data_IF_189018267110
#
_entry.id   IF_189018267110
#
_cell.length_a   1.000
_cell.length_b   1.000
_cell.length_c   1.000
_cell.angle_alpha   90.00
_cell.angle_beta   90.00
_cell.angle_gamma   90.00
#
_symmetry.space_group_name_H-M   'P 1'
#
loop_
_entity.id
_entity.type
_entity.pdbx_description
1 polymer ?
#
# COMPACT_ATOMS: atom_id res chain seq x y z
N UNK A 1 12.69 -31.28 14.92
CA UNK A 1 13.13 -30.25 14.90
C UNK A 1 14.59 -30.67 14.14
N UNK A 2 15.49 -31.09 14.62
CA UNK A 2 16.84 -31.79 14.74
C UNK A 2 16.72 -32.90 13.95
N UNK A 3 15.85 -33.58 13.55
CA UNK A 3 15.54 -35.13 12.59
C UNK A 3 15.15 -34.61 11.55
N UNK A 4 14.46 -33.15 10.99
CA UNK A 4 14.34 -32.92 9.70
C UNK A 4 15.62 -32.73 9.23
N UNK A 5 16.52 -31.63 9.69
CA UNK A 5 17.20 -31.09 9.45
C UNK A 5 18.67 -32.10 8.90
N UNK A 6 18.86 -33.35 9.16
CA UNK A 6 19.57 -34.52 9.15
C UNK A 6 19.06 -35.30 8.18
N UNK A 7 17.85 -35.01 7.24
CA UNK A 7 17.06 -35.82 6.55
C UNK A 7 17.99 -35.49 5.09
N UNK A 8 18.51 -36.43 4.56
CA UNK A 8 19.44 -36.70 3.31
C UNK A 8 18.27 -36.00 2.20
N UNK A 9 17.02 -36.44 1.87
CA UNK A 9 15.86 -35.78 1.27
C UNK A 9 15.13 -34.93 1.50
N UNK A 10 14.63 -33.57 0.97
CA UNK A 10 13.26 -32.48 1.35
C UNK A 10 11.89 -33.70 1.85
N UNK A 11 11.60 -32.93 3.34
CA UNK A 11 10.60 -34.09 3.72
C UNK A 11 9.28 -33.91 2.87
N UNK A 12 8.75 -34.61 2.33
CA UNK A 12 7.33 -34.39 1.28
C UNK A 12 5.96 -34.27 2.14
N UNK A 13 6.25 -33.25 2.26
CA UNK A 13 5.01 -31.81 2.90
C UNK A 13 4.44 -31.32 2.50
N UNK A 14 3.09 -31.37 2.15
CA UNK A 14 2.43 -30.51 1.27
C UNK A 14 2.16 -28.96 1.49
N UNK A 15 2.09 -28.31 0.83
CA UNK A 15 1.73 -26.82 0.70
C UNK A 15 -0.05 -26.27 1.76
N UNK A 16 0.40 -25.91 2.96
CA UNK A 16 -0.79 -25.95 3.87
C UNK A 16 -0.02 -24.22 4.39
N UNK A 17 -1.22 -24.53 5.30
CA UNK A 17 -1.09 -23.15 6.56
C UNK A 17 0.50 -23.32 7.13
N UNK A 18 0.79 -24.16 7.75
CA UNK A 18 2.54 -24.13 7.95
C UNK A 18 3.61 -23.51 7.03
N UNK A 19 2.87 -23.22 5.60
CA UNK A 19 3.71 -21.69 4.55
C UNK A 19 3.55 -20.35 5.70
N UNK A 20 2.73 -20.13 6.14
CA UNK A 20 2.46 -18.59 6.50
C UNK A 20 1.94 -18.56 7.99
N UNK A 21 2.44 -19.29 8.69
CA UNK A 21 2.51 -19.59 9.79
C UNK A 21 3.51 -20.42 10.85
N UNK A 22 3.83 -19.46 11.96
CA UNK A 22 3.87 -18.01 12.31
C UNK A 22 4.18 -17.15 11.53
N UNK A 23 5.12 -17.14 10.63
CA UNK A 23 6.06 -16.55 9.76
C UNK A 23 5.62 -16.89 8.35
N UNK A 24 6.04 -16.24 7.23
CA UNK A 24 6.33 -16.92 5.65
C UNK A 24 7.32 -17.54 5.96
N UNK A 25 6.91 -19.18 5.07
CA UNK A 25 8.13 -19.76 4.89
C UNK A 25 9.25 -19.61 3.94
N UNK A 26 10.49 -19.38 4.01
CA UNK A 26 11.77 -19.06 3.44
C UNK A 26 11.28 -19.94 1.64
N UNK A 27 10.74 -20.91 2.01
CA UNK A 27 10.62 -21.90 0.74
C UNK A 27 9.52 -21.70 -0.28
N UNK A 28 8.28 -20.77 0.75
CA UNK A 28 7.61 -20.61 -0.42
C UNK A 28 7.66 -20.56 -2.07
N UNK A 29 8.78 -19.59 -2.56
CA UNK A 29 9.02 -19.86 -3.78
C UNK A 29 9.13 -20.54 -4.09
N UNK A 30 10.30 -21.66 -3.51
CA UNK A 30 10.57 -23.06 -4.38
C UNK A 30 9.18 -23.77 -3.78
N UNK A 31 8.64 -24.10 -3.02
CA UNK A 31 7.49 -25.01 -3.17
C UNK A 31 6.72 -24.74 -4.08
N UNK A 32 6.07 -23.57 -4.78
CA UNK A 32 4.86 -23.07 -5.65
C UNK A 32 5.33 -22.46 -6.85
N UNK A 33 7.04 -23.14 -7.11
CA UNK A 33 7.49 -22.29 -8.33
C UNK A 33 6.48 -22.98 -9.51
N UNK A 34 5.87 -24.21 -9.73
CA UNK A 34 5.29 -24.52 -10.47
C UNK A 34 3.60 -24.84 -10.58
N UNK A 35 3.34 -23.81 -9.88
CA UNK A 35 2.19 -23.40 -9.92
C UNK A 35 1.34 -22.72 -10.60
N UNK A 36 0.40 -22.46 -11.51
CA UNK A 36 -0.01 -21.50 -12.41
C UNK A 36 -0.20 -20.04 -12.02
N UNK A 37 0.15 -19.34 -12.84
CA UNK A 37 0.02 -17.93 -12.56
C UNK A 37 -1.20 -17.18 -11.46
N UNK A 38 -2.46 -17.69 -11.45
CA UNK A 38 -3.77 -17.93 -10.92
C UNK A 38 -4.29 -18.70 -9.82
N UNK A 39 -3.11 -19.30 -8.99
CA UNK A 39 -3.21 -20.21 -8.45
C UNK A 39 -3.96 -20.38 -7.56
N UNK A 40 -4.96 -21.12 -6.75
CA UNK A 40 -5.25 -21.28 -5.52
C UNK A 40 -5.24 -20.29 -4.52
N UNK A 41 -4.10 -20.18 -4.26
CA UNK A 41 -3.47 -19.05 -3.36
C UNK A 41 -2.83 -17.90 -3.52
N UNK A 42 -3.23 -17.09 -4.78
CA UNK A 42 -3.90 -16.17 -5.10
C UNK A 42 -5.21 -15.73 -4.53
N UNK A 43 -6.48 -16.67 -3.92
CA UNK A 43 -7.62 -16.88 -4.48
C UNK A 43 -7.92 -15.47 -3.36
N UNK A 44 -8.54 -14.40 -3.11
CA UNK A 44 -9.18 -13.74 -2.20
C UNK A 44 -9.53 -13.78 -1.13
N UNK A 45 -8.65 -13.50 0.11
CA UNK A 45 -8.46 -13.90 1.41
C UNK A 45 -8.92 -15.63 1.45
N UNK A 46 -8.15 -16.36 0.54
CA UNK A 46 -8.43 -17.79 0.57
C UNK A 46 -7.81 -18.72 1.84
N UNK A 47 -6.66 -18.26 2.36
CA UNK A 47 -6.58 -19.13 3.78
C UNK A 47 -6.66 -20.42 3.36
N UNK A 48 -7.47 -20.99 4.72
CA UNK A 48 -7.65 -22.18 4.88
C UNK A 48 -8.52 -23.01 3.53
N UNK A 49 -9.03 -22.19 2.30
CA UNK A 49 -10.13 -22.20 1.29
C UNK A 49 -9.13 -22.72 0.30
N UNK A 50 -8.09 -22.05 -0.06
CA UNK A 50 -6.97 -22.47 -0.78
C UNK A 50 -6.49 -23.88 -0.42
N UNK A 51 -5.88 -23.89 1.11
CA UNK A 51 -6.01 -24.86 0.67
C UNK A 51 -6.17 -26.56 0.96
N UNK A 52 -7.38 -26.15 0.87
CA UNK A 52 -8.69 -27.40 0.68
C UNK A 52 -8.79 -27.48 -0.70
N UNK A 53 -8.66 -26.31 -1.89
CA UNK A 53 -9.00 -26.54 -2.85
C UNK A 53 -7.61 -27.18 -4.03
N UNK A 54 -6.22 -26.93 -3.01
CA UNK A 54 -5.21 -27.21 -3.30
C UNK A 54 -5.15 -29.08 -3.16
N UNK A 55 -5.49 -29.56 -1.92
CA UNK A 55 -5.68 -30.93 -1.17
C UNK A 55 -6.97 -31.57 -2.34
N UNK A 56 -7.75 -31.22 -2.65
CA UNK A 56 -8.57 -31.54 -3.72
C UNK A 56 -7.97 -31.67 -5.45
N UNK A 57 -6.83 -31.27 -5.46
CA UNK A 57 -5.62 -31.13 -6.35
C UNK A 57 -6.32 -29.98 -7.79
N UNK A 58 -7.04 -28.83 -6.70
CA UNK A 58 -7.26 -28.26 -7.79
C UNK A 58 -6.37 -26.79 -7.23
N UNK A 59 -5.64 -26.45 -8.74
CA UNK A 59 -4.09 -25.95 -8.24
C UNK A 59 -4.56 -24.01 -9.00
N UNK A 60 -5.82 -24.36 -10.03
CA UNK A 60 -6.20 -22.68 -10.46
C UNK A 60 -7.26 -22.23 -10.03
N UNK A 61 -7.32 -20.91 -9.87
CA UNK A 61 -8.81 -20.74 -9.61
C UNK A 61 -9.65 -21.07 -10.35
N UNK A 62 -9.37 -21.32 -11.79
CA UNK A 62 -10.23 -20.98 -13.45
C UNK A 62 -10.79 -22.48 -12.74
N UNK A 63 -10.14 -23.62 -12.43
CA UNK A 63 -10.88 -24.51 -12.00
C UNK A 63 -11.82 -25.08 -11.31
N UNK A 64 -11.72 -23.95 -10.07
CA UNK A 64 -12.85 -24.38 -9.11
C UNK A 64 -13.97 -24.57 -9.42
N UNK A 65 -14.61 -25.61 -8.97
CA UNK A 65 -16.02 -26.33 -9.73
C UNK A 65 -17.13 -24.81 -8.92
N UNK A 66 -18.36 -25.03 -9.92
CA UNK A 66 -19.58 -23.48 -9.38
C UNK A 66 -20.21 -24.26 -8.19
N UNK A 67 -20.27 -25.77 -7.79
CA UNK A 67 -20.62 -25.81 -6.47
C UNK A 67 -19.80 -25.76 -5.15
N UNK A 68 -18.69 -25.37 -5.50
CA UNK A 68 -17.14 -24.53 -4.21
C UNK A 68 -17.95 -23.75 -4.23
N UNK A 69 -18.30 -23.21 -2.65
CA UNK A 69 -19.03 -22.10 -2.22
C UNK A 69 -18.09 -20.92 -1.98
N UNK A 70 -17.72 -19.83 -2.85
CA UNK A 70 -16.85 -18.54 -3.08
C UNK A 70 -17.74 -17.50 -2.83
N UNK A 71 -17.64 -16.44 -2.18
CA UNK A 71 -18.31 -15.40 -2.14
C UNK A 71 -18.04 -14.49 -2.78
N UNK A 72 -18.44 -13.20 -3.06
CA UNK A 72 -18.75 -12.30 -3.69
C UNK A 72 -17.57 -11.89 -4.81
N UNK A 73 -16.73 -11.86 -4.05
CA UNK A 73 -15.50 -11.32 -4.75
C UNK A 73 -14.24 -11.93 -5.23
N UNK A 74 -14.72 -13.10 -4.65
CA UNK A 74 -13.57 -14.53 -4.88
C UNK A 74 -14.90 -14.86 -6.30
N UNK A 75 -15.92 -14.94 -6.41
CA UNK A 75 -16.80 -15.14 -7.91
C UNK A 75 -16.20 -13.94 -8.43
N UNK A 76 -16.15 -12.88 -8.01
CA UNK A 76 -15.42 -11.44 -9.12
C UNK A 76 -14.41 -12.22 -9.74
N UNK A 77 -13.27 -12.58 -9.07
CA UNK A 77 -11.96 -12.53 -9.41
C UNK A 77 -11.66 -13.91 -10.44
N UNK A 78 -12.96 -14.94 -9.93
CA UNK A 78 -12.41 -16.33 -10.87
C UNK A 78 -13.31 -16.29 -12.30
N UNK A 79 -14.13 -15.20 -12.13
CA UNK A 79 -14.89 -14.63 -13.59
C UNK A 79 -14.13 -14.35 -14.27
N UNK A 80 -13.37 -13.26 -13.68
CA UNK A 80 -12.24 -12.26 -14.50
C UNK A 80 -10.98 -13.23 -14.96
N UNK A 81 -11.19 -13.65 -14.28
CA UNK A 81 -9.57 -14.61 -14.86
C UNK A 81 -10.41 -15.78 -16.02
N UNK A 82 -11.44 -16.87 -16.14
CA UNK A 82 -12.21 -17.34 -16.81
C UNK A 82 -12.25 -16.54 -18.40
N UNK A 83 -12.94 -15.32 -18.30
CA UNK A 83 -13.28 -15.01 -19.03
C UNK A 83 -12.01 -13.62 -19.34
N UNK A 84 -10.74 -13.58 -18.94
CA UNK A 84 -10.04 -12.87 -19.34
C UNK A 84 -10.52 -11.46 -19.34
N UNK A 85 -11.33 -10.72 -18.62
CA UNK A 85 -11.99 -9.44 -18.39
C UNK A 85 -11.62 -8.94 -17.38
N UNK A 86 -11.87 -7.65 -16.89
CA UNK A 86 -11.74 -6.51 -15.89
C UNK A 86 -13.27 -6.42 -15.39
N UNK A 87 -13.49 -6.56 -14.15
CA UNK A 87 -14.79 -6.05 -13.31
C UNK A 87 -14.49 -4.80 -13.12
N UNK A 88 -16.09 -4.05 -13.83
CA UNK A 88 -15.85 -2.64 -13.49
C UNK A 88 -17.39 -2.67 -13.06
N UNK A 89 -17.97 -2.36 -12.05
CA UNK A 89 -18.83 -1.68 -11.31
C UNK A 89 -18.75 -0.08 -11.55
N UNK A 90 -19.73 0.50 -12.53
CA UNK A 90 -19.59 1.78 -12.52
C UNK A 90 -20.23 2.68 -11.78
N UNK A 91 -21.70 2.42 -11.00
CA UNK A 91 -22.31 2.91 -10.24
C UNK A 91 -21.65 3.29 -8.88
N UNK A 92 -20.52 1.93 -8.27
CA UNK A 92 -19.98 2.54 -7.25
C UNK A 92 -18.96 3.31 -7.81
N UNK A 93 -18.26 3.18 -8.21
CA UNK A 93 -17.12 3.72 -8.68
C UNK A 93 -17.32 5.46 -8.95
N UNK A 94 -18.25 5.83 -9.66
CA UNK A 94 -19.26 7.42 -9.39
C UNK A 94 -19.59 7.68 -8.41
N UNK A 95 -20.06 6.73 -7.39
CA UNK A 95 -20.45 7.57 -6.07
C UNK A 95 -19.32 7.58 -5.32
N UNK A 96 -18.09 6.69 -5.69
CA UNK A 96 -17.01 7.11 -4.28
C UNK A 96 -16.06 8.51 -5.52
N UNK A 97 -15.97 8.70 -6.59
CA UNK A 97 -15.61 9.76 -7.22
C UNK A 97 -16.57 10.79 -7.13
N UNK A 98 -17.66 10.96 -6.96
CA UNK A 98 -19.15 11.92 -6.31
C UNK A 98 -18.52 12.57 -5.16
N UNK A 99 -17.67 11.90 -4.44
CA UNK A 99 -17.42 11.91 -3.01
C UNK A 99 -16.04 13.33 -2.82
N UNK A 100 -15.06 13.61 -4.27
CA UNK A 100 -13.93 14.05 -4.25
C UNK A 100 -14.89 15.36 -4.11
N UNK A 101 -13.71 16.53 -3.72
CA UNK A 101 -14.14 17.91 -3.36
C UNK A 101 -12.78 18.94 -3.81
N UNK A 102 -12.64 19.40 -4.80
CA UNK A 102 -11.41 20.22 -4.95
C UNK A 102 -11.25 21.20 -4.37
N UNK A 103 -9.76 21.43 -4.18
CA UNK A 103 -8.73 20.97 -4.59
C UNK A 103 -8.65 19.92 -3.78
N UNK A 104 -7.78 18.69 -4.58
CA UNK A 104 -7.27 17.58 -4.22
C UNK A 104 -6.29 17.55 -3.51
N UNK A 105 -5.71 17.10 -2.57
CA UNK A 105 -4.66 16.84 -1.73
C UNK A 105 -4.31 15.23 -1.61
N UNK A 106 -3.29 14.89 -2.62
CA UNK A 106 -2.96 13.53 -2.26
C UNK A 106 -1.97 13.03 -1.46
N UNK A 107 -1.88 12.83 -0.21
CA UNK A 107 -0.98 12.49 0.29
C UNK A 107 -0.75 11.03 1.52
N UNK A 108 0.66 10.97 1.67
CA UNK A 108 1.37 9.50 1.79
C UNK A 108 2.40 10.05 2.90
N UNK A 109 2.62 9.38 3.92
CA UNK A 109 4.02 9.22 4.75
C UNK A 109 4.61 8.17 4.69
N UNK A 110 5.77 8.20 5.10
CA UNK A 110 6.81 7.25 5.37
C UNK A 110 7.31 7.80 7.07
N UNK A 111 6.99 6.57 7.71
CA UNK A 111 7.62 6.68 9.19
C UNK A 111 8.39 5.35 9.49
N UNK A 112 9.03 5.23 10.59
CA UNK A 112 10.42 4.50 10.97
C UNK A 112 9.16 4.05 12.25
N UNK A 113 9.46 2.81 12.97
CA UNK A 113 8.84 2.52 14.43
C UNK A 113 10.10 1.62 15.39
N UNK A 114 11.38 2.06 15.68
CA UNK A 114 12.19 1.56 17.19
C UNK A 114 11.79 0.76 17.81
N UNK A 115 12.39 -0.37 18.60
CA UNK A 115 12.28 -0.60 19.56
C UNK A 115 12.64 0.27 20.71
N UNK A 116 13.90 0.97 20.70
CA UNK A 116 14.86 1.96 21.39
C UNK A 116 13.79 3.44 20.85
N UNK A 117 13.14 3.47 21.68
CA UNK A 117 12.80 5.75 21.48
C UNK A 117 13.64 6.43 21.33
N UNK A 118 13.84 7.20 19.81
CA UNK A 118 15.05 7.51 19.67
C UNK A 118 14.84 9.30 20.14
N UNK A 119 13.35 9.21 20.60
CA UNK A 119 13.07 11.61 20.94
C UNK A 119 11.92 10.98 22.30
N UNK A 120 12.31 12.23 22.73
CA UNK A 120 11.56 12.69 24.64
C UNK A 120 9.76 12.39 23.62
N UNK A 121 9.21 11.60 24.67
CA UNK A 121 7.93 11.53 24.89
C UNK A 121 7.55 10.49 23.79
N UNK A 122 8.39 9.60 23.40
CA UNK A 122 7.91 8.68 22.55
C UNK A 122 8.12 7.18 22.86
N UNK A 123 7.50 5.90 22.41
CA UNK A 123 7.12 5.12 22.68
C UNK A 123 7.93 3.82 22.52
N UNK A 124 8.30 2.77 22.43
CA UNK A 124 8.79 1.60 21.75
C UNK A 124 7.34 0.94 20.80
N UNK A 125 8.15 1.23 19.17
CA UNK A 125 7.37 0.99 18.34
C UNK A 125 5.91 1.90 17.97
N UNK A 126 6.44 3.24 17.97
CA UNK A 126 5.58 4.15 18.04
C UNK A 126 6.31 4.44 16.29
N UNK A 127 5.16 4.86 15.53
CA UNK A 127 5.72 4.98 14.28
C UNK A 127 5.80 6.83 14.22
N UNK A 128 6.99 7.14 13.66
CA UNK A 128 7.36 8.18 13.72
C UNK A 128 7.79 8.69 12.25
N UNK A 129 6.80 9.80 11.70
CA UNK A 129 6.69 10.21 10.46
C UNK A 129 8.15 11.22 10.41
N UNK A 130 9.12 10.71 9.16
CA UNK A 130 10.04 11.21 8.86
C UNK A 130 10.20 11.90 7.51
N UNK A 131 8.79 11.48 7.01
CA UNK A 131 8.85 12.23 5.32
C UNK A 131 7.13 11.89 5.18
N UNK A 132 7.35 13.25 4.04
CA UNK A 132 5.81 12.97 3.13
C UNK A 132 5.88 13.16 1.84
N UNK A 133 4.97 13.08 1.02
CA UNK A 133 4.76 13.23 -0.64
C UNK A 133 3.49 13.90 -0.46
N UNK A 134 3.30 15.17 -0.87
CA UNK A 134 1.96 15.69 -1.24
C UNK A 134 1.93 15.99 -2.59
N UNK A 135 1.17 15.03 -3.51
CA UNK A 135 0.58 15.44 -4.85
C UNK A 135 -0.88 16.79 -4.64
N UNK A 136 -0.61 17.98 -5.33
CA UNK A 136 -2.10 18.95 -5.14
C UNK A 136 -2.90 19.01 -6.96
N UNK A 137 -3.89 18.94 -6.51
CA UNK A 137 -4.54 19.61 -7.55
C UNK A 137 -5.70 20.04 -7.73
N UNK A 138 -5.56 21.74 -8.09
CA UNK A 138 -6.72 22.43 -8.14
C UNK A 138 -7.80 22.36 -7.94
N UNK A 139 -7.91 22.20 -9.64
CA UNK A 139 -9.49 21.97 -10.12
C UNK A 139 -8.75 20.66 -11.06
N UNK A 140 -10.02 20.33 -11.91
CA UNK A 140 -10.18 19.19 -12.47
C UNK A 140 -9.14 19.37 -13.90
N UNK A 141 -8.67 20.63 -14.01
CA UNK A 141 -7.81 21.10 -15.54
C UNK A 141 -6.79 21.21 -15.29
N UNK A 142 -6.44 21.89 -13.57
CA UNK A 142 -5.33 22.24 -13.30
C UNK A 142 -4.39 21.32 -13.42
N UNK A 143 -2.98 22.06 -13.27
CA UNK A 143 -1.76 21.34 -13.65
C UNK A 143 -1.32 20.73 -11.82
N UNK A 144 -0.77 19.41 -11.77
CA UNK A 144 -0.41 18.70 -10.70
C UNK A 144 1.00 19.38 -10.05
N UNK A 145 0.53 19.89 -8.77
CA UNK A 145 2.11 20.63 -8.14
C UNK A 145 2.53 19.55 -7.35
N UNK A 146 3.78 19.33 -6.73
CA UNK A 146 4.20 18.26 -5.87
C UNK A 146 4.94 19.33 -4.83
N UNK A 147 4.70 18.47 -3.28
CA UNK A 147 5.65 18.98 -2.66
C UNK A 147 6.25 17.62 -2.15
N UNK A 148 7.28 17.57 -1.56
CA UNK A 148 7.72 16.75 -0.50
C UNK A 148 8.29 17.18 0.83
N UNK A 149 8.53 16.31 1.51
CA UNK A 149 9.59 16.86 2.97
C UNK A 149 10.18 15.51 3.22
N UNK A 150 11.92 15.92 3.84
CA UNK A 150 12.24 14.09 3.89
C UNK A 150 13.13 15.03 5.02
N UNK A 151 13.24 14.32 6.26
CA UNK A 151 13.58 15.09 7.38
C UNK A 151 15.06 14.81 7.19
N UNK A 152 16.21 15.79 8.04
CA UNK A 152 17.69 15.93 7.70
C UNK A 152 18.26 16.01 9.36
N UNK A 153 19.51 15.01 9.30
CA UNK A 153 20.17 15.04 10.60
C UNK A 153 19.13 14.34 11.63
N UNK A 154 20.10 14.46 12.62
CA UNK A 154 19.58 13.35 13.98
C UNK A 154 18.46 14.28 14.59
N UNK A 155 17.76 14.99 14.26
CA UNK A 155 16.99 15.88 15.18
C UNK A 155 15.54 15.34 14.95
N UNK A 156 14.88 15.37 16.26
CA UNK A 156 13.13 14.96 15.77
C UNK A 156 12.71 15.66 14.76
N UNK A 157 12.42 14.68 13.63
CA UNK A 157 11.54 14.70 12.30
C UNK A 157 9.96 15.99 12.35
N UNK A 158 9.60 15.67 13.50
CA UNK A 158 8.13 15.51 13.44
C UNK A 158 7.34 17.05 13.71
N UNK A 159 8.26 17.93 14.79
CA UNK A 159 7.75 19.63 14.44
C UNK A 159 8.48 20.24 13.05
N UNK A 160 9.07 19.99 11.99
CA UNK A 160 9.25 20.71 10.70
C UNK A 160 8.58 20.28 9.84
N UNK A 161 8.08 18.84 10.20
CA UNK A 161 7.29 17.83 9.19
C UNK A 161 5.82 18.61 9.78
N UNK A 162 5.59 19.00 10.45
CA UNK A 162 4.17 19.36 11.09
C UNK A 162 4.17 20.91 10.26
N UNK A 163 4.72 21.68 10.67
CA UNK A 163 5.23 22.93 10.15
C UNK A 163 5.06 22.81 8.45
N UNK A 164 5.72 22.27 7.18
CA UNK A 164 5.73 21.89 6.26
C UNK A 164 4.36 21.44 5.82
N UNK A 165 3.85 20.73 6.47
CA UNK A 165 2.73 20.01 6.04
C UNK A 165 1.18 21.36 6.57
N UNK A 166 1.01 21.51 7.60
CA UNK A 166 0.52 23.04 7.45
C UNK A 166 0.53 23.86 7.23
N UNK A 167 1.59 24.48 6.29
CA UNK A 167 1.60 25.38 5.50
C UNK A 167 1.06 25.12 3.96
N UNK A 168 1.19 23.94 3.70
CA UNK A 168 0.88 23.41 2.00
C UNK A 168 -0.21 22.49 2.37
N UNK A 169 -1.24 22.30 3.08
CA UNK A 169 -2.78 21.64 2.79
C UNK A 169 -3.70 22.84 3.28
N UNK A 170 -4.76 23.44 2.61
CA UNK A 170 -5.62 24.57 2.32
C UNK A 170 -6.41 24.03 3.42
N UNK A 171 -7.61 24.85 3.33
CA UNK A 171 -9.12 24.86 4.39
C UNK A 171 -10.06 23.92 4.04
N UNK A 172 -9.96 23.70 3.02
CA UNK A 172 -11.14 23.01 1.94
C UNK A 172 -10.61 21.86 1.12
N UNK A 173 -11.44 21.32 0.57
CA UNK A 173 -11.03 19.94 -0.56
C UNK A 173 -10.84 18.46 0.14
N UNK A 174 -10.51 17.50 -0.64
CA UNK A 174 -10.11 16.79 -0.21
C UNK A 174 -8.97 16.38 0.08
N UNK A 175 -8.83 14.95 1.19
CA UNK A 175 -7.24 14.62 1.50
C UNK A 175 -7.23 13.42 0.64
N UNK A 176 -6.67 12.87 -0.40
CA UNK A 176 -6.87 11.87 -0.60
C UNK A 176 -5.64 10.80 -0.16
N UNK A 177 -5.80 9.37 0.54
CA UNK A 177 -4.58 8.87 1.09
C UNK A 177 -5.00 7.25 0.41
N UNK A 178 -4.20 5.98 0.03
CA UNK A 178 -4.50 4.86 0.14
C UNK A 178 -4.31 4.00 1.30
N UNK A 179 -5.45 3.75 1.85
CA UNK A 179 -5.87 2.88 3.07
C UNK A 179 -5.76 4.24 4.44
N UNK A 180 -6.38 5.05 4.27
CA UNK A 180 -6.06 6.33 5.01
C UNK A 180 -5.81 5.69 6.51
N UNK A 181 -6.40 5.08 6.83
CA UNK A 181 -6.25 4.70 8.12
C UNK A 181 -5.10 5.02 9.05
N UNK A 182 -3.99 4.99 7.81
CA UNK A 182 -2.47 4.85 8.38
C UNK A 182 -1.90 6.34 8.65
N UNK A 183 -2.37 7.11 7.96
CA UNK A 183 -2.15 8.55 7.74
C UNK A 183 -2.99 9.29 9.27
N UNK A 184 -4.01 8.70 8.78
CA UNK A 184 -5.17 9.58 9.91
C UNK A 184 -4.74 9.22 11.13
N UNK A 185 -4.19 8.09 11.25
CA UNK A 185 -3.35 7.36 12.75
C UNK A 185 -2.02 8.51 12.96
N UNK A 186 -1.21 8.38 11.90
CA UNK A 186 0.01 9.32 12.09
C UNK A 186 -0.47 11.01 12.57
N UNK A 187 -1.29 10.93 12.21
CA UNK A 187 -1.82 12.83 12.19
C UNK A 187 -2.05 12.93 13.46
N UNK A 188 -3.25 11.83 13.88
CA UNK A 188 -3.83 11.88 15.75
C UNK A 188 -2.89 11.30 16.51
N UNK A 189 -1.19 11.01 16.18
CA UNK A 189 -0.44 10.71 17.39
C UNK A 189 0.64 11.91 17.26
N UNK A 190 0.68 12.65 15.81
CA UNK A 190 1.08 14.06 16.22
C UNK A 190 0.71 15.04 16.78
N UNK A 191 -1.59 14.93 16.63
CA UNK A 191 -1.91 16.22 17.54
C UNK A 191 -1.60 15.79 19.08
N UNK A 192 -1.38 14.43 19.70
CA UNK A 192 -1.15 14.52 20.89
C UNK A 192 -0.20 14.77 21.32
N UNK A 193 1.56 14.46 20.31
CA UNK A 193 2.47 15.07 20.74
C UNK A 193 2.68 16.44 20.75
N UNK A 194 2.22 17.10 19.79
CA UNK A 194 1.87 18.44 19.44
C UNK A 194 1.01 19.16 19.20
N UNK A 195 0.27 19.72 20.87
CA UNK A 195 -0.86 19.92 20.80
C UNK A 195 -1.38 21.37 20.13
N UNK A 196 -0.19 22.57 19.98
CA UNK A 196 -0.40 23.41 18.91
C UNK A 196 -0.97 23.48 17.73
N UNK A 197 -0.71 22.25 17.20
CA UNK A 197 -1.08 21.87 15.55
C UNK A 197 -2.59 20.67 15.81
N UNK A 198 -3.24 20.75 17.32
CA UNK A 198 -4.58 19.70 17.15
C UNK A 198 -5.40 20.35 16.67
N UNK A 199 -5.39 21.35 16.60
CA UNK A 199 -6.64 22.06 16.19
C UNK A 199 -6.74 22.13 14.67
N UNK A 200 -5.48 22.33 13.70
CA UNK A 200 -5.00 22.11 12.86
C UNK A 200 -5.29 20.36 12.32
N UNK A 201 -4.75 19.52 12.48
CA UNK A 201 -4.92 18.32 12.39
C UNK A 201 -6.38 17.94 12.55
N UNK A 202 -7.25 18.28 13.56
CA UNK A 202 -8.73 18.23 13.57
C UNK A 202 -9.52 18.40 12.32
N UNK A 203 -8.70 19.48 12.05
CA UNK A 203 -9.72 20.30 10.85
C UNK A 203 -9.39 19.45 9.51
N UNK A 204 -8.15 18.80 9.34
CA UNK A 204 -8.01 17.82 8.83
C UNK A 204 -8.82 16.37 8.09
N UNK A 205 -8.85 16.06 9.34
CA UNK A 205 -9.37 14.61 9.76
C UNK A 205 -10.48 13.85 8.97
N UNK A 206 -11.54 14.86 8.94
CA UNK A 206 -12.74 14.70 8.65
C UNK A 206 -12.83 14.60 7.04
N UNK A 207 -11.79 15.30 6.16
CA UNK A 207 -12.03 15.55 5.06
C UNK A 207 -10.86 14.34 3.70
N UNK A 208 -10.80 13.43 4.46
CA UNK A 208 -9.71 12.41 3.90
C UNK A 208 -10.56 11.31 3.51
N UNK A 209 -10.25 11.07 1.94
CA UNK A 209 -11.20 9.61 1.37
C UNK A 209 -10.03 8.65 1.37
N UNK A 210 -10.51 7.45 1.36
CA UNK A 210 -9.75 6.17 1.00
C UNK A 210 -9.91 5.56 -0.40
N UNK A 211 -8.72 6.05 -1.18
CA UNK A 211 -8.73 5.16 -2.38
C UNK A 211 -8.83 3.97 -2.48
N UNK A 212 -8.42 3.09 -1.39
CA UNK A 212 -8.37 1.54 -1.29
C UNK A 212 -9.96 1.46 -1.51
N UNK A 213 -10.92 2.42 -1.15
CA UNK A 213 -12.83 1.73 -0.51
C UNK A 213 -13.10 1.02 -2.63
N UNK A 214 -13.03 1.46 -3.24
CA UNK A 214 -13.27 0.40 -4.74
C UNK A 214 -12.51 -0.30 -5.02
N UNK A 215 -11.28 -0.49 -4.58
CA UNK A 215 -10.36 -1.73 -5.11
C UNK A 215 -10.89 -3.34 -4.01
N UNK A 216 -10.73 -2.27 -2.61
CA UNK A 216 -10.92 -3.03 -1.52
C UNK A 216 -12.40 -3.78 -1.64
N UNK A 217 -13.55 -3.26 -2.48
CA UNK A 217 -14.90 -3.74 -2.55
C UNK A 217 -14.77 -4.31 -3.71
N UNK A 218 -13.99 -4.31 -4.35
CA UNK A 218 -13.70 -4.94 -6.29
C UNK A 218 -14.87 -4.66 -6.95
N UNK A 219 -15.18 -3.09 -7.00
CA UNK A 219 -16.04 -2.54 -7.42
C UNK A 219 -14.87 -1.86 -9.04
N UNK A 220 -13.70 -1.84 -8.54
CA UNK A 220 -12.92 -2.44 -10.08
C UNK A 220 -11.76 -3.74 -9.68
N UNK A 221 -11.84 -4.50 -10.88
CA UNK A 221 -10.81 -5.77 -10.17
C UNK A 221 -10.58 -6.32 -11.87
N UNK A 222 -9.25 -6.23 -12.10
CA UNK A 222 -8.09 -7.12 -13.31
C UNK A 222 -7.74 -8.04 -12.42
N UNK A 223 -7.57 -8.84 -13.04
CA UNK A 223 -7.02 -10.80 -12.86
C UNK A 223 -5.72 -9.90 -12.55
N UNK A 224 -4.73 -9.13 -12.79
CA UNK A 224 -3.37 -8.72 -12.36
C UNK A 224 -3.18 -8.61 -11.26
N UNK A 225 -4.34 -8.32 -10.39
CA UNK A 225 -4.43 -7.60 -8.82
C UNK A 225 -4.37 -9.22 -7.79
N UNK A 226 -4.22 -10.12 -9.03
CA UNK A 226 -4.23 -11.38 -7.89
C UNK A 226 -4.91 -11.36 -6.73
N UNK A 227 -6.15 -10.89 -6.25
CA UNK A 227 -6.59 -11.07 -5.09
C UNK A 227 -6.49 -9.52 -4.06
N UNK A 228 -5.26 -9.32 -4.50
CA UNK A 228 -4.48 -7.75 -3.78
C UNK A 228 -5.59 -6.61 -4.32
N UNK A 229 -5.59 -5.66 -3.17
CA UNK A 229 -5.88 -4.51 -3.22
C UNK A 229 -5.15 -3.14 -2.70
N UNK A 230 -3.59 -3.63 -2.73
CA UNK A 230 -2.39 -3.00 -2.21
C UNK A 230 -2.42 -1.71 -3.39
N UNK A 231 -1.55 -1.04 -3.20
CA UNK A 231 -1.52 0.38 -4.29
C UNK A 231 -1.00 -0.29 -5.80
N UNK A 232 0.89 -0.91 -5.46
CA UNK A 232 1.96 -1.89 -6.11
C UNK A 232 0.59 -2.72 -6.85
N UNK A 233 -0.25 -3.63 -6.70
CA UNK A 233 -1.13 -4.15 -7.67
C UNK A 233 -2.66 -3.43 -8.53
N UNK A 234 -2.41 -2.36 -8.01
CA UNK A 234 -3.96 -1.66 -8.18
C UNK A 234 -3.61 -0.66 -9.05
N UNK A 235 -2.03 -0.02 -8.98
CA UNK A 235 -2.00 0.99 -9.90
C UNK A 235 -1.47 0.61 -11.57
N UNK A 236 -0.91 -0.93 -11.63
CA UNK A 236 -0.63 -1.63 -12.96
C UNK A 236 -1.52 -1.74 -13.44
N UNK A 237 -2.50 -2.12 -12.66
CA UNK A 237 -3.82 -2.91 -13.01
C UNK A 237 -5.10 -1.90 -13.65
N UNK A 238 -4.90 -0.71 -13.50
CA UNK A 238 -6.02 0.11 -13.54
C UNK A 238 -4.66 1.00 -14.63
N UNK A 239 -3.92 1.63 -14.74
CA UNK A 239 -2.89 2.65 -15.20
C UNK A 239 -2.29 1.99 -16.75
N UNK A 240 -1.98 0.96 -16.25
CA UNK A 240 -0.76 0.18 -16.74
C UNK A 240 0.94 0.98 -17.00
N UNK A 241 0.72 1.85 -15.86
CA UNK A 241 1.69 2.06 -14.97
C UNK A 241 2.47 1.37 -13.68
N UNK A 242 3.92 1.43 -13.97
CA UNK A 242 4.46 0.26 -12.65
C UNK A 242 5.58 0.77 -12.26
N UNK A 243 5.78 0.10 -10.34
CA UNK A 243 7.20 0.91 -10.09
C UNK A 243 8.72 0.68 -10.34
N UNK A 244 8.52 0.29 -12.02
CA UNK A 244 9.88 -0.01 -12.58
C UNK A 244 11.04 0.77 -12.21
N UNK A 245 12.10 0.45 -11.52
CA UNK A 245 13.24 0.83 -11.83
C UNK A 245 13.49 1.26 -10.15
N UNK A 246 12.65 1.08 -8.98
CA UNK A 246 13.04 1.72 -7.98
C UNK A 246 13.94 0.52 -7.33
N UNK A 247 14.73 0.88 -6.18
CA UNK A 247 15.44 0.40 -5.10
C UNK A 247 14.60 0.23 -4.02
N UNK A 248 14.29 1.52 -3.56
CA UNK A 248 13.20 1.01 -2.58
C UNK A 248 12.25 1.27 -3.15
N UNK A 249 11.66 -0.74 -2.18
CA UNK A 249 10.63 -0.90 -3.15
C UNK A 249 9.08 -1.31 -1.64
N UNK A 250 9.14 -0.81 -0.67
CA UNK A 250 8.76 -1.51 0.21
C UNK A 250 8.83 -0.63 1.27
N UNK A 251 7.52 0.18 1.96
CA UNK A 251 8.25 1.04 3.02
C UNK A 251 8.79 0.33 4.11
N UNK A 252 9.27 -0.56 5.01
CA UNK A 252 10.12 -1.32 5.46
C UNK A 252 11.25 -0.68 5.02
N UNK A 253 11.66 -1.22 3.69
CA UNK A 253 13.02 -0.48 3.38
C UNK A 253 13.36 0.43 3.05
N UNK A 254 12.13 1.55 2.95
CA UNK A 254 11.95 3.21 3.20
C UNK A 254 12.36 3.07 4.64
N UNK A 255 12.17 2.36 5.71
CA UNK A 255 12.49 3.22 6.93
C UNK A 255 13.84 2.87 7.00
N UNK A 256 14.02 1.04 6.82
CA UNK A 256 15.54 0.84 7.14
C UNK A 256 16.29 1.74 6.60
N UNK A 257 16.15 2.31 5.00
CA UNK A 257 17.17 3.13 4.59
C UNK A 257 17.44 4.62 5.28
N UNK A 258 16.12 4.78 4.96
CA UNK A 258 16.62 6.20 6.12
C UNK A 258 17.12 6.52 7.71
N UNK A 259 16.51 5.26 8.79
CA UNK A 259 17.70 4.81 9.49
C UNK A 259 18.93 4.75 9.13
N UNK A 260 19.48 3.96 8.34
CA UNK A 260 20.65 3.83 7.74
C UNK A 260 21.80 5.01 7.40
N UNK A 261 21.23 5.98 6.59
CA UNK A 261 20.93 7.16 6.31
C UNK A 261 21.65 8.08 7.31
N UNK A 262 20.70 7.79 8.38
CA UNK A 262 20.52 9.24 9.45
C UNK A 262 21.40 8.69 10.58
N UNK A 263 21.96 7.38 10.98
CA UNK A 263 22.64 6.67 12.18
C UNK A 263 23.28 6.29 11.62
N UNK A 264 23.77 5.03 10.57
CA UNK A 264 24.45 4.39 10.31
C UNK A 264 26.26 5.15 9.50
N UNK A 265 27.49 4.12 9.58
CA UNK A 265 28.38 4.82 9.02
C UNK A 265 28.08 4.80 7.36
N UNK A 266 27.17 5.85 6.49
CA UNK A 266 27.18 5.64 5.38
C UNK A 266 28.21 7.33 5.20
N UNK A 267 28.93 7.17 3.92
CA UNK A 267 29.62 8.06 2.89
C UNK A 267 28.40 9.40 2.74
N UNK A 268 29.02 10.54 2.81
CA UNK A 268 27.70 11.26 1.86
C UNK A 268 27.07 11.52 0.57
N UNK A 269 27.49 10.69 -0.22
CA UNK A 269 27.17 10.39 -1.84
C UNK A 269 25.83 9.15 -1.69
N UNK A 270 26.85 7.85 -1.07
CA UNK A 270 25.24 6.93 -0.16
C UNK A 270 24.59 7.98 0.35
N UNK A 271 24.14 8.49 0.92
CA UNK A 271 23.58 9.31 2.03
C UNK A 271 22.65 9.75 0.91
N UNK A 272 23.02 10.64 -0.20
CA UNK A 272 22.30 11.70 -1.33
C UNK A 272 21.52 10.46 -1.75
N UNK A 273 22.39 9.18 -2.12
CA UNK A 273 21.94 8.33 -3.15
C UNK A 273 20.14 7.89 -2.64
N UNK A 274 20.02 6.87 -1.08
CA UNK A 274 19.11 7.10 -0.57
C UNK A 274 18.51 7.91 -0.65
N UNK A 275 18.65 9.32 -0.19
CA UNK A 275 17.38 10.23 -0.32
C UNK A 275 16.74 10.83 -1.61
N UNK A 276 17.57 10.64 -2.53
CA UNK A 276 16.87 10.50 -3.98
C UNK A 276 15.66 9.33 -3.99
N UNK A 277 16.25 8.08 -3.87
CA UNK A 277 15.26 6.70 -3.91
C UNK A 277 13.72 7.27 -2.90
N UNK A 278 14.23 7.87 -1.97
CA UNK A 278 13.16 7.74 -0.64
C UNK A 278 11.96 9.09 -1.18
N UNK A 279 13.10 9.85 -1.47
CA UNK A 279 11.84 11.14 -2.61
C UNK A 279 11.33 10.59 -3.67
N UNK A 280 11.63 9.54 -4.63
CA UNK A 280 10.85 9.07 -6.17
C UNK A 280 9.89 8.24 -5.41
N UNK A 281 10.52 7.36 -4.53
CA UNK A 281 9.26 6.27 -3.96
C UNK A 281 8.31 7.01 -3.24
N UNK A 282 7.70 7.31 -2.55
CA UNK A 282 7.12 8.56 -2.06
C UNK A 282 6.45 9.29 -2.68
N UNK A 283 7.14 9.89 -3.84
CA UNK A 283 6.39 10.57 -4.70
C UNK A 283 5.58 9.98 -5.53
N UNK A 284 6.01 8.86 -6.02
CA UNK A 284 5.55 7.80 -7.06
C UNK A 284 4.30 7.21 -6.40
N UNK A 285 4.36 6.86 -5.04
CA UNK A 285 2.92 6.53 -4.43
C UNK A 285 1.77 7.51 -4.47
N UNK A 286 1.92 8.82 -4.44
CA UNK A 286 1.12 9.80 -4.34
C UNK A 286 1.00 9.87 -5.96
N UNK A 287 1.60 10.09 -6.68
CA UNK A 287 1.46 10.51 -8.00
C UNK A 287 0.54 9.39 -8.51
N UNK A 288 0.33 8.28 -8.02
CA UNK A 288 0.13 6.36 -8.46
C UNK A 288 -1.46 7.18 -8.05
N UNK A 289 -1.53 7.21 -6.95
CA UNK A 289 -3.01 7.53 -6.53
C UNK A 289 -3.80 9.00 -7.69
N UNK A 290 -3.53 9.78 -8.08
CA UNK A 290 -3.67 10.73 -9.14
C UNK A 290 -3.82 10.28 -10.18
N UNK A 291 -3.24 9.23 -10.71
CA UNK A 291 -3.31 8.92 -12.25
C UNK A 291 -4.32 7.49 -11.97
N UNK A 292 -4.52 6.94 -11.03
CA UNK A 292 -5.51 6.35 -10.53
C UNK A 292 -6.78 6.74 -10.77
N UNK A 293 -7.42 7.86 -9.96
CA UNK A 293 -8.11 8.96 -10.04
C UNK A 293 -8.72 9.19 -11.75
N UNK A 294 -8.32 9.68 -12.37
CA UNK A 294 -7.68 10.35 -13.53
C UNK A 294 -8.40 9.08 -14.43
N UNK A 295 -8.13 7.79 -14.27
CA UNK A 295 -7.99 6.79 -14.67
C UNK A 295 -9.64 6.35 -14.63
N UNK A 296 -9.98 6.17 -13.61
CA UNK A 296 -10.98 5.86 -13.02
C UNK A 296 -11.85 6.52 -13.55
N UNK A 297 -12.07 8.17 -13.61
CA UNK A 297 -12.84 9.42 -14.17
C UNK A 297 -13.12 9.04 -16.18
N UNK A 298 -11.97 8.76 -16.38
CA UNK A 298 -12.41 8.44 -18.11
C UNK A 298 -12.77 6.79 -18.65
N UNK A 299 -12.49 5.63 -17.29
CA UNK A 299 -13.42 5.19 -17.78
C UNK A 299 -15.10 4.59 -17.44
N UNK A 300 -15.17 5.08 -16.82
CA UNK A 300 -16.40 5.87 -16.02
C UNK A 300 -17.69 7.05 -16.49
N UNK A 301 -16.99 7.81 -17.37
CA UNK A 301 -16.98 8.98 -18.10
C UNK A 301 -17.39 8.29 -19.71
N UNK A 302 -17.33 7.30 -19.87
CA UNK A 302 -17.20 6.48 -21.22
C UNK A 302 -18.86 5.83 -21.03
#
# INVERSE_FOLDING_TARGET
MFEIVIMADCPETPIGSQCDEPYECALNGFCRANLPEHNVFTLYYGGKKACELYNLGITEIAEIPPIFQLNEKQQIQRSCIVNNNTHLDRERIQLFLGQLQYPLYFLDFETFNTVIPLFDGTHPYQNIPFQFSLHIKETPESGLRHISFLAKGKNDPRPDLLDSLSRNIGDSGSIVAYNKQFEEKVLKDLSIAFPEYADRINSMLPRFIDLLVPFRAFAYYNPSQKGSASLKKVLPAVTGMDYMGLEIGKGDDASLAYLDMTYGDLSDEECLTIREQLLAYCGLDTEGMVRIIEKLEEITNK
#
